data_IF_103662388925
#
_entry.id   IF_103662388925
#
_cell.length_a   1.000
_cell.length_b   1.000
_cell.length_c   1.000
_cell.angle_alpha   90.00
_cell.angle_beta   90.00
_cell.angle_gamma   90.00
#
_symmetry.space_group_name_H-M   'P 1'
#
loop_
_entity.id
_entity.type
_entity.pdbx_description
1 polymer ?
#
# COMPACT_ATOMS: atom_id res chain seq x y z
N UNK A 1 5.72 16.00 -6.26
CA UNK A 1 4.53 14.72 -6.09
C UNK A 1 4.68 13.52 -5.22
N UNK A 2 3.80 13.25 -4.42
CA UNK A 2 3.80 11.89 -3.49
C UNK A 2 3.19 10.91 -4.22
N UNK A 3 3.74 10.31 -5.14
CA UNK A 3 3.62 8.86 -5.60
C UNK A 3 3.13 8.03 -4.64
N UNK A 4 2.18 7.20 -5.84
CA UNK A 4 1.26 6.39 -4.32
C UNK A 4 0.71 5.43 -5.49
N UNK A 5 0.18 3.88 -4.80
CA UNK A 5 -0.38 2.59 -5.27
C UNK A 5 -1.33 2.48 -4.64
N UNK A 6 -2.58 2.28 -5.39
CA UNK A 6 -3.30 1.52 -4.62
C UNK A 6 -3.80 0.51 -4.69
N UNK A 7 -4.06 -0.67 -3.74
CA UNK A 7 -4.64 -1.86 -3.65
C UNK A 7 -5.95 -1.74 -3.60
N UNK A 8 -6.93 -2.69 -4.51
CA UNK A 8 -8.04 -2.87 -4.14
C UNK A 8 -8.79 -3.87 -4.57
N UNK A 9 -9.71 -5.06 -3.62
CA UNK A 9 -10.09 -5.78 -4.59
C UNK A 9 -11.49 -5.36 -5.32
N UNK A 10 -11.25 -6.48 -6.38
CA UNK A 10 -12.03 -6.48 -8.05
C UNK A 10 -13.49 -7.31 -7.65
N UNK A 11 -14.21 -7.06 -8.77
CA UNK A 11 -15.24 -7.59 -8.59
C UNK A 11 -14.77 -9.82 -8.73
N UNK A 12 -14.03 -9.62 -9.28
CA UNK A 12 -13.35 -11.10 -9.81
C UNK A 12 -12.90 -11.65 -8.44
N UNK A 13 -12.76 -11.19 -6.79
CA UNK A 13 -12.18 -11.34 -6.04
C UNK A 13 -10.52 -11.43 -5.65
N UNK A 14 -10.18 -10.83 -6.75
CA UNK A 14 -8.84 -10.74 -6.74
C UNK A 14 -8.63 -9.16 -6.34
N UNK A 15 -6.48 -8.94 -5.87
CA UNK A 15 -6.39 -8.03 -5.55
C UNK A 15 -6.09 -7.25 -6.75
N UNK A 16 -5.90 -6.27 -6.92
CA UNK A 16 -5.61 -5.05 -8.09
C UNK A 16 -4.78 -4.34 -7.83
N UNK A 17 -3.97 -3.20 -8.49
CA UNK A 17 -3.90 -2.19 -8.20
C UNK A 17 -3.74 -1.29 -9.59
N UNK A 18 -3.86 0.44 -9.24
CA UNK A 18 -3.74 1.43 -9.68
C UNK A 18 -2.63 2.39 -9.16
N UNK A 19 -2.10 2.98 -10.27
CA UNK A 19 -0.71 3.81 -10.22
C UNK A 19 -1.06 5.28 -10.15
N UNK A 20 -0.79 5.99 -9.06
CA UNK A 20 -1.47 7.91 -8.98
C UNK A 20 -0.49 8.09 -8.92
N UNK A 21 -1.49 9.30 -7.83
CA UNK A 21 -0.28 10.16 -6.70
C UNK A 21 -1.72 10.38 -5.98
N UNK A 22 -1.44 11.17 -4.14
CA UNK A 22 -2.14 11.86 -3.65
C UNK A 22 -2.27 13.12 -3.62
N UNK A 23 -3.21 13.67 -3.84
CA UNK A 23 -3.24 15.26 -3.04
C UNK A 23 -2.91 15.70 -2.23
N UNK A 24 -2.47 16.72 -1.57
CA UNK A 24 -1.58 17.46 -0.60
C UNK A 24 -2.74 18.45 -0.37
N UNK A 25 -2.75 19.14 1.14
CA UNK A 25 -3.47 19.79 1.68
C UNK A 25 -4.93 19.49 2.23
N UNK A 26 -5.10 18.57 1.67
CA UNK A 26 -6.72 17.98 2.01
C UNK A 26 -6.04 17.48 3.58
N UNK A 27 -6.88 17.80 4.45
CA UNK A 27 -6.86 17.25 5.75
C UNK A 27 -7.76 15.54 5.92
N UNK A 28 -7.04 14.74 6.56
CA UNK A 28 -8.21 13.36 6.06
C UNK A 28 -8.44 12.65 7.47
N UNK A 29 -9.11 12.17 7.69
CA UNK A 29 -9.44 12.04 9.31
C UNK A 29 -9.01 9.94 9.16
N UNK A 30 -8.17 10.01 10.45
CA UNK A 30 -7.72 8.62 11.05
C UNK A 30 -8.05 8.03 11.74
N UNK A 31 -8.07 7.00 12.31
CA UNK A 31 -8.51 5.97 12.90
C UNK A 31 -7.20 5.71 13.92
N UNK A 32 -5.68 5.69 13.68
CA UNK A 32 -4.75 5.13 14.70
C UNK A 32 -3.47 5.41 13.46
N UNK A 33 -2.63 5.00 14.39
CA UNK A 33 -1.18 4.95 13.29
C UNK A 33 -0.38 4.17 14.25
N UNK A 34 0.89 3.63 13.19
CA UNK A 34 1.11 2.27 14.17
C UNK A 34 2.51 2.56 13.18
N UNK A 35 3.73 2.28 13.79
CA UNK A 35 4.92 3.07 13.46
C UNK A 35 5.68 1.23 13.51
N UNK A 36 5.91 1.01 12.48
CA UNK A 36 6.75 -0.58 12.52
C UNK A 36 7.93 -0.66 11.04
N UNK A 37 9.09 -1.31 11.78
CA UNK A 37 10.15 -1.66 11.26
C UNK A 37 10.36 -3.13 11.00
N UNK A 38 10.92 -3.44 9.51
CA UNK A 38 10.95 -4.91 9.64
C UNK A 38 12.37 -5.23 8.83
N UNK A 39 13.47 -6.15 9.17
CA UNK A 39 14.39 -6.31 9.27
C UNK A 39 14.80 -6.37 7.45
N UNK A 40 15.71 -6.13 6.94
CA UNK A 40 16.48 -6.32 5.51
C UNK A 40 15.29 -7.91 5.18
N UNK A 41 15.12 -8.21 3.71
CA UNK A 41 15.55 -9.26 3.05
C UNK A 41 14.06 -10.06 3.42
N UNK A 42 13.23 -9.90 4.35
CA UNK A 42 12.04 -10.28 4.48
C UNK A 42 10.67 -10.43 3.44
N UNK A 43 9.96 -11.28 3.85
CA UNK A 43 8.69 -11.32 2.57
C UNK A 43 7.55 -11.94 3.65
N UNK A 44 6.68 -11.38 3.00
CA UNK A 44 4.99 -12.23 3.80
C UNK A 44 4.57 -12.74 2.44
N UNK A 45 3.89 -13.74 2.34
CA UNK A 45 3.08 -14.17 1.70
C UNK A 45 1.54 -13.97 1.72
N UNK A 46 0.79 -14.16 0.91
CA UNK A 46 -0.60 -13.93 0.43
C UNK A 46 -1.10 -13.98 1.44
N UNK A 47 -1.79 -12.10 1.88
CA UNK A 47 -2.55 -11.83 2.68
C UNK A 47 -3.28 -10.56 2.06
N UNK A 48 -4.57 -10.46 2.62
CA UNK A 48 -5.50 -9.45 2.12
C UNK A 48 -4.98 -7.68 3.21
N UNK A 49 -5.38 -6.92 2.97
CA UNK A 49 -5.29 -6.01 3.90
C UNK A 49 -6.22 -6.07 4.96
N UNK A 50 -5.27 -5.88 5.97
CA UNK A 50 -6.09 -5.98 8.07
C UNK A 50 -7.20 -5.26 7.77
N UNK A 51 -6.94 -3.72 7.43
CA UNK A 51 -7.99 -3.03 7.43
C UNK A 51 -7.88 -1.82 5.95
N UNK A 52 -8.45 -1.24 5.85
CA UNK A 52 -7.83 0.11 4.97
C UNK A 52 -7.02 0.77 5.91
N UNK A 53 -6.02 1.30 4.60
CA UNK A 53 -4.96 2.29 5.48
C UNK A 53 -4.32 3.04 4.55
N UNK A 54 -3.10 3.93 4.80
CA UNK A 54 -2.17 3.99 4.20
C UNK A 54 -1.26 3.80 4.67
N UNK A 55 0.27 3.46 4.01
CA UNK A 55 1.05 2.92 4.50
C UNK A 55 2.21 3.37 3.97
N UNK A 56 3.20 4.80 4.70
CA UNK A 56 3.72 5.53 4.29
C UNK A 56 5.65 5.04 4.58
N UNK A 57 6.18 4.61 3.23
CA UNK A 57 7.32 4.02 3.47
C UNK A 57 8.26 5.33 3.42
N UNK A 58 8.84 4.79 5.08
CA UNK A 58 10.04 5.74 5.46
C UNK A 58 12.01 5.13 4.63
N UNK A 59 12.22 4.04 4.50
CA UNK A 59 12.97 3.24 3.97
C UNK A 59 12.90 1.92 3.50
N UNK A 60 13.46 1.33 2.75
CA UNK A 60 13.60 0.19 2.11
C UNK A 60 12.66 0.04 0.77
N UNK A 61 12.75 -0.74 -0.51
CA UNK A 61 12.40 -0.89 -1.28
C UNK A 61 11.52 -2.11 -1.47
N UNK A 62 10.71 -2.37 -1.83
CA UNK A 62 9.70 -3.33 -1.70
C UNK A 62 9.04 -3.98 -3.08
N UNK A 63 9.01 -5.32 -3.28
CA UNK A 63 8.32 -5.63 -4.54
C UNK A 63 7.21 -6.36 -4.47
N UNK A 64 5.72 -5.66 -4.74
CA UNK A 64 4.29 -6.39 -4.31
C UNK A 64 4.17 -6.83 -5.49
N UNK A 65 3.41 -8.22 -5.35
CA UNK A 65 2.63 -8.96 -6.13
C UNK A 65 1.42 -9.12 -5.92
N UNK A 66 0.04 -9.01 -6.72
CA UNK A 66 -0.90 -9.62 -7.14
C UNK A 66 -1.21 -10.84 -7.25
N UNK A 67 -1.95 -11.83 -6.74
CA UNK A 67 -2.28 -12.84 -7.19
C UNK A 67 -2.62 -13.10 -8.82
N UNK A 68 -3.11 -12.28 -9.61
CA UNK A 68 -3.08 -12.70 -10.79
C UNK A 68 -1.67 -12.33 -11.49
N UNK A 69 -0.53 -11.69 -10.96
CA UNK A 69 1.02 -11.64 -11.26
C UNK A 69 1.06 -10.04 -11.33
N UNK A 70 0.39 -8.99 -11.47
CA UNK A 70 0.30 -7.64 -11.51
C UNK A 70 1.29 -7.14 -10.22
N UNK A 71 2.84 -6.53 -10.59
CA UNK A 71 3.40 -6.26 -9.66
C UNK A 71 4.00 -4.72 -9.73
N UNK A 72 4.02 -4.29 -8.52
CA UNK A 72 4.81 -2.85 -8.51
C UNK A 72 5.47 -2.84 -7.35
N UNK A 73 6.73 -1.52 -7.39
CA UNK A 73 7.90 -1.68 -6.60
C UNK A 73 7.29 -0.18 -5.69
N UNK A 74 7.31 -0.42 -4.43
CA UNK A 74 7.47 0.27 -3.68
C UNK A 74 8.57 1.05 -2.96
N UNK A 75 8.66 2.67 -2.62
CA UNK A 75 10.48 3.08 -3.11
C UNK A 75 9.84 4.10 -1.40
N UNK A 76 10.97 4.06 -1.19
CA UNK A 76 10.86 5.53 0.06
C UNK A 76 10.43 7.01 -0.09
N UNK A 77 9.30 6.98 0.45
CA UNK A 77 8.84 8.30 0.04
C UNK A 77 7.36 7.92 -0.65
N UNK A 78 7.09 7.19 -1.40
CA UNK A 78 6.14 6.54 -1.99
C UNK A 78 5.13 6.18 -0.93
N UNK A 79 3.36 6.25 -1.01
CA UNK A 79 2.20 6.14 -0.02
C UNK A 79 1.87 4.71 -1.13
N UNK A 80 1.77 3.51 -0.18
CA UNK A 80 0.68 2.55 -0.50
C UNK A 80 -1.04 2.68 0.08
N UNK A 81 -1.47 2.88 -0.79
CA UNK A 81 -2.97 2.66 -0.06
C UNK A 81 -3.81 1.20 -0.06
N UNK A 82 -3.71 0.47 1.09
CA UNK A 82 -4.35 -0.64 1.18
C UNK A 82 -5.27 -0.39 1.52
N UNK A 83 -6.32 -1.21 0.26
CA UNK A 83 -7.58 -1.29 0.41
C UNK A 83 -8.13 -2.80 0.15
N UNK A 84 -7.60 -3.45 0.30
CA UNK A 84 -7.74 -4.81 -0.79
C UNK A 84 -7.98 -5.96 0.71
N UNK A 85 -9.33 -5.56 1.42
CA UNK A 85 -9.43 -5.82 2.62
C UNK A 85 -9.82 -7.70 2.13
N UNK A 86 -9.98 -7.99 1.21
CA UNK A 86 -11.22 -9.23 0.94
C UNK A 86 -9.77 -9.90 -0.62
N UNK A 87 -10.28 -11.44 -0.21
CA UNK A 87 -10.49 -12.24 -1.31
C UNK A 87 -8.77 -12.54 -1.22
N UNK A 88 -8.32 -12.72 -2.78
CA UNK A 88 -6.71 -13.44 -2.83
C UNK A 88 -5.46 -12.44 -2.14
N UNK A 89 -5.69 -11.17 -1.88
CA UNK A 89 -4.65 -10.88 -1.13
C UNK A 89 -3.72 -10.34 -2.63
N UNK A 90 -2.39 -9.64 -1.71
CA UNK A 90 -1.08 -9.48 -2.29
C UNK A 90 0.18 -10.20 -1.52
N UNK A 91 1.21 -10.07 -2.22
CA UNK A 91 2.44 -10.51 -1.19
C UNK A 91 3.71 -9.61 -1.67
N UNK A 92 4.95 -9.27 -0.63
CA UNK A 92 5.25 -9.00 -0.69
C UNK A 92 7.10 -9.33 -0.33
N UNK A 93 8.06 -8.81 -0.30
CA UNK A 93 9.19 -9.32 -0.43
C UNK A 93 10.64 -7.58 -0.38
N UNK A 94 10.87 -7.72 0.33
CA UNK A 94 11.82 -6.42 0.54
C UNK A 94 13.48 -6.80 -0.09
N UNK A 95 13.26 -5.79 -1.09
CA UNK A 95 14.27 -6.55 -1.92
C UNK A 95 15.80 -5.77 -2.04
N UNK A 96 15.64 -4.64 -0.94
CA UNK A 96 16.82 -3.91 -1.14
C UNK A 96 17.80 -4.47 0.82
N UNK A 97 18.82 -3.78 0.74
CA UNK A 97 20.29 -4.48 2.12
C UNK A 97 19.19 -2.69 3.20
N UNK A 98 18.31 -2.41 3.07
CA UNK A 98 17.31 -1.37 4.25
C UNK A 98 16.63 -2.16 4.81
N UNK A 99 16.58 -1.79 5.97
CA UNK A 99 15.43 -2.67 6.79
C UNK A 99 14.10 -1.64 6.31
N UNK A 100 12.23 -1.99 6.12
CA UNK A 100 11.59 -1.68 5.86
C UNK A 100 11.14 -0.49 7.20
N UNK A 101 11.12 0.42 7.20
CA UNK A 101 10.43 1.38 8.43
C UNK A 101 9.29 2.01 7.26
N UNK A 102 7.90 1.88 8.21
CA UNK A 102 7.13 2.64 7.93
C UNK A 102 5.41 3.14 8.60
N UNK A 103 5.54 3.95 8.39
CA UNK A 103 3.65 4.48 8.87
C UNK A 103 2.72 3.41 8.39
N UNK A 104 1.84 3.09 9.44
CA UNK A 104 0.70 2.80 8.67
C UNK A 104 -0.77 3.84 9.80
N UNK A 105 -1.28 4.43 8.74
CA UNK A 105 -2.63 5.15 8.84
C UNK A 105 -3.93 4.88 8.82
N UNK A 106 -4.48 4.12 9.60
CA UNK A 106 -5.88 3.18 9.42
C UNK A 106 -6.74 4.22 9.43
N UNK A 107 -7.61 4.05 8.23
CA UNK A 107 -9.22 4.97 8.39
C UNK A 107 -10.50 4.36 8.22
N UNK A 108 -11.41 4.70 7.93
CA UNK A 108 -12.81 4.18 7.38
C UNK A 108 -13.11 4.28 6.26
N UNK A 109 -13.21 2.61 5.88
CA UNK A 109 -13.86 2.13 4.71
C UNK A 109 -14.52 3.11 3.53
N UNK A 110 -15.45 4.05 4.42
CA UNK A 110 -16.27 5.33 3.89
C UNK A 110 -15.83 6.23 3.51
N UNK A 111 -14.25 6.63 3.96
CA UNK A 111 -13.54 7.66 4.06
C UNK A 111 -13.32 8.07 2.61
N UNK A 112 -13.41 9.01 1.97
CA UNK A 112 -12.92 9.36 0.28
C UNK A 112 -11.76 10.04 0.30
N UNK A 113 -10.74 8.92 -0.33
CA UNK A 113 -9.29 9.01 -0.17
C UNK A 113 -8.93 9.86 -1.37
N UNK A 114 -7.51 10.81 -1.08
CA UNK A 114 -7.01 11.80 -1.98
C UNK A 114 -5.96 11.20 -2.69
N UNK A 115 -6.55 10.13 -3.41
CA UNK A 115 -5.97 9.27 -4.65
C UNK A 115 -6.37 10.11 -6.10
N UNK A 116 -5.39 10.15 -6.85
CA UNK A 116 -5.68 10.47 -8.40
C UNK A 116 -4.95 9.14 -9.42
N UNK A 117 -5.63 8.72 -10.01
CA UNK A 117 -4.90 7.68 -10.48
C UNK A 117 -4.44 8.50 -11.95
N UNK A 118 -3.28 7.77 -12.33
CA UNK A 118 -2.35 8.24 -13.64
C UNK A 118 -2.84 8.65 -14.72
N UNK A 119 -2.72 9.21 -15.59
CA UNK A 119 -3.21 9.53 -16.95
C UNK A 119 -3.06 8.65 -17.65
N UNK A 120 -3.94 8.02 -18.18
CA UNK A 120 -3.55 6.80 -19.63
C UNK A 120 -2.83 7.28 -20.90
#
# INVERSE_FOLDING_TARGET
MIKAYKLYTGEDGHSHFTEGTVTYKDLKEANSILFKETAPHASYDWHPAPTTQYVITLSGTLLFETFLGEQFTLKPGDVLIAMDTHGSGHKWQLIDDQPWKRVYVAFNEDTAINFVPDAE
#
